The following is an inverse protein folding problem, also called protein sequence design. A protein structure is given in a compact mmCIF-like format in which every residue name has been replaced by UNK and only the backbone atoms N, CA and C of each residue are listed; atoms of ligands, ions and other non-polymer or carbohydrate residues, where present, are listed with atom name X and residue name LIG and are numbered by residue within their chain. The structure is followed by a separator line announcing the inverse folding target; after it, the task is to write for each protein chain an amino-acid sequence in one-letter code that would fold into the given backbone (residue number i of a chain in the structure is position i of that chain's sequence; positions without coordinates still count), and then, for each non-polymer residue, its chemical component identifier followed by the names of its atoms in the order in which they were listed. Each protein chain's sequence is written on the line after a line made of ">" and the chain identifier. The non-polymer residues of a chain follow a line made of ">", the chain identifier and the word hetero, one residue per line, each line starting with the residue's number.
data_IF_116199220021
#
_entry.id   IF_116199220021
#
_cell.length_a   1.000
_cell.length_b   1.000
_cell.length_c   1.000
_cell.angle_alpha   90.00
_cell.angle_beta   90.00
_cell.angle_gamma   90.00
#
_symmetry.space_group_name_H-M   'P 1'
#
loop_
_entity.id
_entity.type
_entity.pdbx_description
1 polymer ?
#
# COMPACT_ATOMS: atom_id res chain seq x y z
N UNK A 1 -25.52 -3.52 -6.74
CA UNK A 1 -24.57 -2.72 -6.18
C UNK A 1 -25.21 -1.33 -5.42
N UNK A 2 -25.36 -1.29 -4.71
CA UNK A 2 -25.89 -0.83 -3.44
C UNK A 2 -24.90 0.41 -3.35
N UNK A 3 -25.49 1.32 -3.88
CA UNK A 3 -24.77 2.40 -3.87
C UNK A 3 -24.83 2.95 -1.99
N UNK A 4 -23.95 3.52 -1.82
CA UNK A 4 -23.67 4.27 -0.05
C UNK A 4 -24.35 5.29 -0.48
N UNK A 5 -25.12 6.04 0.80
CA UNK A 5 -25.62 6.46 1.15
C UNK A 5 -24.75 8.00 1.25
N UNK A 6 -25.01 8.99 0.19
CA UNK A 6 -24.48 10.40 0.33
C UNK A 6 -24.39 11.50 1.60
N UNK A 7 -25.87 11.02 2.55
CA UNK A 7 -25.70 12.09 3.73
C UNK A 7 -24.84 11.76 5.06
N UNK A 8 -23.84 11.28 5.21
CA UNK A 8 -23.13 11.19 6.45
C UNK A 8 -22.06 12.70 6.40
N UNK A 9 -22.47 13.56 7.03
CA UNK A 9 -22.00 14.73 6.79
C UNK A 9 -20.75 15.21 6.74
N UNK A 10 -20.92 16.25 5.06
CA UNK A 10 -19.02 16.81 4.48
C UNK A 10 -19.00 17.77 5.31
N UNK A 11 -17.66 17.59 6.32
CA UNK A 11 -16.81 18.59 6.67
C UNK A 11 -16.53 19.85 5.89
N UNK A 12 -16.60 20.77 5.49
CA UNK A 12 -16.73 21.86 5.03
C UNK A 12 -15.19 22.14 4.87
N UNK A 13 -14.53 22.23 6.05
CA UNK A 13 -12.76 22.08 5.92
C UNK A 13 -12.02 20.98 5.41
N UNK A 14 -12.72 20.18 5.10
CA UNK A 14 -11.58 19.12 4.45
C UNK A 14 -10.69 19.22 3.49
N UNK A 15 -9.76 19.06 3.58
CA UNK A 15 -8.72 19.08 1.99
C UNK A 15 -8.45 17.48 1.95
N UNK A 16 -8.80 17.19 0.78
CA UNK A 16 -8.80 15.89 0.34
C UNK A 16 -7.14 15.27 -0.13
N UNK A 17 -6.34 16.28 0.00
CA UNK A 17 -5.04 16.29 -0.60
C UNK A 17 -3.57 15.65 0.70
N UNK A 18 -4.03 16.39 1.62
CA UNK A 18 -3.15 15.87 2.55
C UNK A 18 -3.47 15.80 4.15
N UNK A 19 -3.18 15.08 4.95
CA UNK A 19 -3.84 14.82 6.10
C UNK A 19 -3.64 16.76 7.12
N UNK A 20 -4.44 16.63 7.72
CA UNK A 20 -4.29 17.86 9.13
C UNK A 20 -2.80 17.48 9.56
N UNK A 21 -2.02 18.32 10.59
CA UNK A 21 -0.87 18.52 11.52
C UNK A 21 -1.16 17.01 12.39
N UNK A 22 -2.30 16.76 12.63
CA UNK A 22 -2.21 15.09 13.22
C UNK A 22 -2.25 14.03 12.59
N UNK A 23 -2.48 14.13 11.51
CA UNK A 23 -2.29 12.87 10.53
C UNK A 23 -3.41 12.31 9.65
N UNK A 24 -4.81 13.57 10.39
CA UNK A 24 -6.28 13.04 10.07
C UNK A 24 -6.26 13.41 8.48
N UNK A 25 -7.05 12.37 7.88
CA UNK A 25 -7.90 12.81 6.55
C UNK A 25 -9.77 13.22 6.81
N UNK A 26 -9.59 13.83 7.45
CA UNK A 26 -11.44 14.51 8.25
C UNK A 26 -11.14 13.47 8.60
N UNK A 27 -12.12 12.53 9.12
CA UNK A 27 -12.27 11.20 10.64
C UNK A 27 -11.31 10.48 10.40
N UNK A 28 -10.40 10.49 9.40
CA UNK A 28 -10.09 9.38 8.78
C UNK A 28 -8.52 9.41 9.27
N UNK A 29 -7.73 8.31 9.59
CA UNK A 29 -6.15 8.57 10.41
C UNK A 29 -5.90 8.63 11.39
N UNK A 30 -4.79 9.59 12.24
CA UNK A 30 -4.26 9.75 13.43
C UNK A 30 -3.20 9.25 13.79
N UNK A 31 -2.38 9.14 14.51
CA UNK A 31 -1.55 8.08 15.60
C UNK A 31 -2.31 7.79 17.05
N UNK A 32 -2.78 5.89 16.94
CA UNK A 32 -3.71 5.71 17.55
C UNK A 32 -2.73 4.35 18.44
N UNK A 33 -1.15 4.75 18.43
CA UNK A 33 -0.46 3.98 19.13
C UNK A 33 0.27 4.36 20.52
N UNK A 34 0.76 3.20 21.14
CA UNK A 34 1.00 3.45 22.49
C UNK A 34 2.42 4.51 22.40
N UNK A 35 2.31 5.50 23.49
CA UNK A 35 2.93 6.73 23.84
C UNK A 35 4.85 6.06 23.09
N UNK A 36 4.98 4.66 24.07
CA UNK A 36 6.55 4.39 23.60
C UNK A 36 7.01 4.24 21.81
N UNK A 37 6.03 4.31 20.93
CA UNK A 37 6.35 4.94 19.68
C UNK A 37 5.48 6.12 19.08
N UNK A 38 5.89 7.01 19.58
CA UNK A 38 5.09 8.48 19.37
C UNK A 38 6.90 9.17 18.58
N UNK A 39 7.92 8.95 19.50
CA UNK A 39 9.23 9.44 18.97
C UNK A 39 9.62 9.02 18.06
N UNK A 40 9.17 6.95 17.92
CA UNK A 40 9.69 7.30 16.29
C UNK A 40 8.76 7.31 14.87
N UNK A 41 7.05 7.61 15.37
CA UNK A 41 6.49 8.37 14.48
C UNK A 41 7.09 9.96 14.09
N UNK A 42 7.76 10.63 15.17
CA UNK A 42 8.18 11.73 14.51
C UNK A 42 9.49 11.50 14.08
N UNK A 43 9.90 11.00 14.42
CA UNK A 43 11.79 10.49 13.22
C UNK A 43 11.31 10.28 12.10
N UNK A 44 10.00 9.46 12.43
CA UNK A 44 9.70 8.90 10.36
C UNK A 44 9.14 10.03 10.11
N UNK A 45 8.61 10.69 10.67
CA UNK A 45 7.97 12.17 9.71
C UNK A 45 8.81 12.66 9.73
N UNK A 46 9.62 13.90 10.40
CA UNK A 46 10.60 14.14 10.15
C UNK A 46 11.53 14.19 8.73
N UNK A 47 12.26 12.43 9.05
CA UNK A 47 12.83 12.18 8.06
C UNK A 47 12.40 11.95 7.21
N UNK A 48 10.53 11.84 6.72
CA UNK A 48 10.08 11.80 5.55
C UNK A 48 9.87 13.18 4.76
N UNK A 49 9.66 14.42 5.65
CA UNK A 49 9.59 15.37 5.34
C UNK A 49 10.90 16.28 4.27
N UNK A 50 12.10 15.86 5.07
CA UNK A 50 13.06 15.59 4.91
C UNK A 50 14.10 15.09 3.30
N UNK A 51 13.19 14.14 2.75
CA UNK A 51 13.74 13.26 2.01
C UNK A 51 12.32 13.96 0.66
N UNK A 52 11.06 14.78 1.00
CA UNK A 52 10.11 14.50 0.34
C UNK A 52 10.42 15.57 -0.47
N UNK A 53 11.08 16.22 -0.56
CA UNK A 53 11.29 17.72 -1.88
C UNK A 53 12.93 17.62 -2.23
N UNK A 54 14.20 16.85 -1.53
CA UNK A 54 15.22 16.71 -1.83
C UNK A 54 15.46 16.58 -3.22
N UNK A 55 16.15 17.16 -3.75
CA UNK A 55 16.48 16.77 -5.14
C UNK A 55 17.89 15.42 -5.55
N UNK A 56 18.18 15.82 -4.17
CA UNK A 56 19.76 14.21 -4.08
C UNK A 56 18.67 13.13 -3.80
N UNK A 57 17.81 12.73 -3.30
CA UNK A 57 16.94 11.94 -2.57
C UNK A 57 15.99 11.13 -3.91
N UNK A 58 15.59 12.33 -4.78
CA UNK A 58 14.52 12.15 -6.03
C UNK A 58 15.26 11.62 -6.66
N UNK A 59 16.59 11.92 -7.27
CA UNK A 59 17.41 11.67 -8.35
C UNK A 59 17.82 10.50 -7.85
N UNK A 60 18.38 9.86 -6.57
CA UNK A 60 18.51 8.52 -5.90
C UNK A 60 17.64 7.45 -6.56
N UNK A 61 16.31 7.90 -6.03
CA UNK A 61 15.48 7.29 -6.05
C UNK A 61 14.80 6.67 -7.20
N UNK A 62 14.62 8.03 -8.56
CA UNK A 62 14.61 7.92 -9.92
C UNK A 62 15.83 6.97 -10.63
N UNK A 63 16.44 6.97 -10.12
CA UNK A 63 17.59 5.75 -11.10
C UNK A 63 17.18 4.88 -10.40
N UNK A 64 17.07 4.41 -9.20
CA UNK A 64 16.76 2.98 -8.88
C UNK A 64 15.74 2.34 -9.46
N UNK A 65 14.84 3.33 -9.62
CA UNK A 65 13.32 3.15 -10.43
C UNK A 65 13.57 2.53 -11.20
N UNK A 66 14.02 3.29 -12.31
CA UNK A 66 14.42 2.66 -13.80
C UNK A 66 15.09 1.89 -13.77
N UNK A 67 16.27 1.73 -13.55
CA UNK A 67 17.51 1.05 -13.68
C UNK A 67 17.50 -0.41 -12.64
N UNK A 68 17.23 -0.63 -11.63
CA UNK A 68 16.72 -1.41 -10.72
C UNK A 68 15.18 -2.21 -10.43
N UNK A 69 14.45 -1.28 -10.45
CA UNK A 69 12.94 -2.12 -10.58
C UNK A 69 12.40 -2.23 -12.27
N UNK A 70 12.80 -1.29 -13.51
CA UNK A 70 12.71 -1.63 -14.38
C UNK A 70 11.35 -0.61 -14.60
N UNK A 71 11.20 0.62 -14.11
CA UNK A 71 10.55 1.27 -14.66
C UNK A 71 10.67 2.26 -15.50
N UNK A 72 9.41 3.21 -16.49
CA UNK A 72 8.21 2.81 -16.27
C UNK A 72 7.35 1.57 -16.59
N UNK A 73 6.45 1.20 -16.12
CA UNK A 73 6.03 -0.08 -16.37
C UNK A 73 4.81 0.55 -17.90
N UNK A 74 4.72 -0.41 -18.91
CA UNK A 74 3.90 -0.54 -19.48
C UNK A 74 2.59 -0.69 -19.42
N UNK A 75 1.72 0.52 -20.23
CA UNK A 75 0.52 0.61 -20.33
C UNK A 75 0.00 -0.56 -21.84
N UNK A 76 -0.32 -1.81 -21.37
CA UNK A 76 -0.56 -2.55 -22.18
C UNK A 76 -2.62 -2.56 -22.95
N UNK A 77 -2.68 -2.20 -24.24
CA UNK A 77 -3.84 -2.66 -24.45
C UNK A 77 -4.36 -4.24 -24.97
N UNK A 78 -5.65 -4.50 -24.24
CA UNK A 78 -6.22 -6.09 -23.82
C UNK A 78 -6.75 -5.74 -24.62
N UNK A 79 -6.83 -6.55 -26.03
CA UNK A 79 -7.29 -6.96 -27.18
C UNK A 79 -8.30 -7.86 -27.37
N UNK A 80 -8.14 -8.47 -26.50
CA UNK A 80 -9.04 -10.01 -26.33
C UNK A 80 -10.30 -9.49 -25.42
N UNK A 81 -9.29 -8.79 -24.33
CA UNK A 81 -10.17 -8.59 -23.26
C UNK A 81 -11.32 -7.23 -23.17
N UNK A 82 -11.03 -6.69 -24.04
CA UNK A 82 -11.84 -5.63 -24.67
C UNK A 82 -13.02 -6.12 -25.36
N UNK A 83 -12.52 -7.37 -26.68
CA UNK A 83 -13.56 -8.05 -27.39
C UNK A 83 -14.37 -8.78 -26.74
N UNK A 84 -14.02 -9.43 -25.35
CA UNK A 84 -14.92 -10.11 -24.53
C UNK A 84 -15.76 -9.43 -23.58
N UNK A 85 -15.80 -8.49 -23.46
CA UNK A 85 -16.51 -7.36 -23.09
C UNK A 85 -17.25 -6.46 -24.53
N UNK A 86 -17.00 -6.60 -25.28
CA UNK A 86 -17.79 -5.25 -26.55
C UNK A 86 -19.59 -5.99 -26.42
N UNK A 87 -19.90 -5.06 -26.93
CA UNK A 87 -22.01 -5.04 -26.97
C UNK A 87 -21.52 -5.81 -28.27
N UNK A 88 -22.61 -6.63 -28.97
CA UNK A 88 -23.35 -6.89 -29.99
C UNK A 88 -23.67 -5.92 -31.12
N UNK A 89 -23.28 -4.55 -30.94
CA UNK A 89 -23.34 -3.22 -31.47
C UNK A 89 -21.73 -2.65 -32.12
N UNK A 90 -20.78 -3.64 -31.03
CA UNK A 90 -19.74 -3.09 -31.44
C UNK A 90 -19.09 -2.17 -30.60
N UNK A 91 -20.06 -1.70 -29.74
CA UNK A 91 -19.77 -0.83 -28.41
C UNK A 91 -18.66 -1.39 -27.51
N UNK A 92 -18.08 -0.93 -26.44
CA UNK A 92 -17.53 -1.43 -24.98
C UNK A 92 -16.25 -0.83 -24.53
N UNK A 93 -16.09 -1.13 -23.74
CA UNK A 93 -15.08 -0.51 -22.81
C UNK A 93 -13.47 -0.88 -23.72
N UNK A 94 -12.50 0.12 -24.00
CA UNK A 94 -11.14 -0.11 -24.26
C UNK A 94 -10.75 -0.64 -23.13
N UNK A 95 -10.00 -1.67 -22.98
CA UNK A 95 -9.34 -2.18 -21.98
C UNK A 95 -7.61 -2.18 -21.72
N UNK A 96 -7.22 -1.83 -20.52
CA UNK A 96 -5.55 -0.97 -20.80
C UNK A 96 -5.17 -1.59 -19.76
N UNK A 97 -4.29 -2.62 -19.25
CA UNK A 97 -3.61 -3.06 -18.11
C UNK A 97 -2.51 -2.13 -18.00
N UNK A 98 -2.53 -1.45 -17.11
CA UNK A 98 -0.62 -1.03 -16.00
C UNK A 98 -0.10 -2.22 -16.08
N UNK A 99 0.70 -2.32 -16.15
CA UNK A 99 1.38 -3.68 -15.88
C UNK A 99 2.61 -3.57 -14.80
N UNK A 100 2.36 -3.39 -13.80
CA UNK A 100 2.70 -3.27 -12.32
C UNK A 100 3.81 -4.38 -11.59
N UNK A 101 3.02 -6.03 -12.63
CA UNK A 101 3.57 -6.80 -12.68
C UNK A 101 4.48 -7.31 -13.26
N UNK A 102 5.25 -6.21 -14.39
CA UNK A 102 6.56 -6.26 -14.31
C UNK A 102 7.62 -5.62 -13.84
N UNK A 103 7.24 -5.41 -12.66
CA UNK A 103 8.06 -4.37 -11.96
C UNK A 103 9.20 -5.83 -11.35
N UNK A 104 10.63 -5.34 -10.75
CA UNK A 104 10.99 -6.33 -10.20
C UNK A 104 10.56 -6.82 -8.47
N UNK A 105 10.77 -7.71 -8.67
CA UNK A 105 9.57 -8.84 -7.66
C UNK A 105 8.35 -9.20 -8.16
N UNK A 106 7.62 -8.18 -8.75
CA UNK A 106 6.72 -8.99 -9.82
C UNK A 106 5.02 -8.31 -8.96
N UNK A 107 5.40 -7.05 -8.38
CA UNK A 107 4.29 -6.49 -7.67
C UNK A 107 4.71 -5.06 -7.49
N UNK A 108 3.63 -4.20 -7.19
CA UNK A 108 3.90 -2.49 -7.26
C UNK A 108 4.65 -2.49 -5.81
N UNK A 109 4.58 -3.52 -4.95
CA UNK A 109 5.23 -3.32 -3.59
C UNK A 109 6.99 -2.79 -3.46
N UNK A 110 7.17 -2.95 -4.30
CA UNK A 110 8.52 -2.82 -4.36
C UNK A 110 9.18 -1.22 -4.88
N UNK A 111 8.36 -0.23 -5.15
CA UNK A 111 8.16 0.85 -4.96
C UNK A 111 8.67 1.78 -3.70
N UNK A 112 7.38 1.05 -2.78
CA UNK A 112 7.24 1.47 -1.23
C UNK A 112 8.44 1.05 -0.39
N UNK A 113 9.05 -0.87 -0.85
CA UNK A 113 10.27 -1.06 -0.43
C UNK A 113 11.32 -0.12 -0.24
N UNK A 114 11.47 0.12 -1.56
CA UNK A 114 12.61 0.89 -2.30
C UNK A 114 13.33 2.45 -1.30
N UNK A 115 11.74 2.96 -1.53
CA UNK A 115 12.12 4.25 -1.19
C UNK A 115 11.67 4.20 0.48
N UNK A 116 11.21 3.38 1.35
CA UNK A 116 11.32 3.25 2.30
C UNK A 116 13.03 2.55 3.32
N UNK A 117 13.68 2.16 2.81
CA UNK A 117 14.92 1.19 2.78
C UNK A 117 15.81 2.58 2.61
N UNK A 118 16.02 3.56 1.63
CA UNK A 118 16.42 4.89 1.44
C UNK A 118 16.31 5.89 1.96
N UNK A 119 15.24 5.61 2.88
CA UNK A 119 14.53 7.00 3.68
C UNK A 119 15.58 6.41 5.48
N UNK A 120 15.04 5.17 5.53
CA UNK A 120 16.05 4.09 6.99
C UNK A 120 17.41 4.21 6.65
N UNK A 121 18.30 4.10 5.66
CA UNK A 121 19.34 4.85 5.35
C UNK A 121 19.84 6.01 5.67
N UNK A 122 18.90 6.79 5.05
CA UNK A 122 19.52 8.38 5.45
C UNK A 122 19.08 8.66 7.44
N UNK A 123 18.28 7.86 7.85
CA UNK A 123 17.85 7.67 9.31
C UNK A 123 19.11 6.99 10.42
N UNK A 124 20.08 6.64 9.36
CA UNK A 124 21.10 5.51 9.97
C UNK A 124 20.52 4.21 10.60
N UNK A 125 18.89 4.03 9.89
CA UNK A 125 18.98 2.36 10.54
C UNK A 125 19.40 1.57 10.11
N UNK A 126 19.72 0.71 10.62
CA UNK A 126 20.64 -0.63 10.34
C UNK A 126 19.62 -1.81 10.39
N UNK A 127 18.40 -2.03 10.94
CA UNK A 127 17.92 -2.78 11.29
C UNK A 127 16.39 -2.51 10.30
N UNK A 128 16.01 -3.51 9.29
CA UNK A 128 14.29 -3.45 8.63
C UNK A 128 13.28 -4.63 9.13
N UNK A 129 12.18 -4.38 9.59
CA UNK A 129 11.34 -5.44 9.64
C UNK A 129 10.46 -4.25 8.65
N UNK A 130 9.16 -5.64 8.98
CA UNK A 130 7.85 -5.65 8.00
C UNK A 130 7.38 -6.86 8.15
N UNK A 131 6.07 -6.94 8.14
CA UNK A 131 4.59 -7.80 7.73
C UNK A 131 4.48 -8.36 6.56
N UNK A 132 3.80 -9.40 6.56
CA UNK A 132 3.53 -10.25 5.32
C UNK A 132 2.34 -10.98 5.21
N UNK A 133 1.50 -10.81 4.47
CA UNK A 133 0.37 -11.94 4.40
C UNK A 133 0.55 -13.12 2.92
N UNK A 134 0.13 -12.20 1.68
CA UNK A 134 0.46 -13.07 0.25
C UNK A 134 1.70 -13.08 0.33
N UNK A 135 3.22 -12.58 0.85
CA UNK A 135 4.19 -12.75 0.50
C UNK A 135 4.80 -11.38 0.08
N UNK A 136 4.15 -10.65 -0.84
CA UNK A 136 5.03 -10.11 -1.75
C UNK A 136 5.65 -8.82 -1.05
N UNK A 137 4.77 -8.39 -0.30
CA UNK A 137 5.49 -7.04 0.64
C UNK A 137 6.86 -8.00 1.42
N UNK A 138 7.69 -8.70 1.86
CA UNK A 138 7.95 -8.87 2.48
C UNK A 138 9.19 -9.49 1.55
N UNK A 139 8.71 -10.06 0.15
CA UNK A 139 9.90 -10.65 -0.90
C UNK A 139 10.54 -9.63 -0.89
N UNK A 140 9.50 -8.14 -1.82
CA UNK A 140 10.23 -6.86 -1.80
C UNK A 140 11.08 -6.10 -0.73
N UNK A 141 10.92 -6.32 0.33
CA UNK A 141 11.35 -5.30 1.59
C UNK A 141 12.61 -6.31 1.75
N UNK A 142 12.72 -7.95 1.47
CA UNK A 142 13.53 -8.74 1.78
C UNK A 142 14.97 -8.48 0.44
N UNK A 143 14.26 -8.53 -0.73
CA UNK A 143 15.11 -7.63 -1.77
C UNK A 143 16.37 -6.99 -1.82
N UNK A 144 15.57 -5.31 -1.57
CA UNK A 144 16.06 -3.93 -1.16
C UNK A 144 16.81 -3.88 0.40
N UNK A 145 16.99 -5.13 1.20
CA UNK A 145 17.24 -4.83 2.40
C UNK A 145 18.84 -5.49 1.56
N UNK A 146 18.80 -7.08 1.32
CA UNK A 146 19.82 -7.43 0.88
C UNK A 146 20.79 -6.69 -0.56
N UNK A 147 20.06 -6.28 -1.02
CA UNK A 147 20.31 -4.80 -2.16
C UNK A 147 21.27 -3.79 -1.03
N UNK A 148 21.26 -3.62 -0.02
CA UNK A 148 21.51 -2.21 0.19
C UNK A 148 22.17 -3.34 1.74
N UNK A 149 22.60 -4.50 1.81
CA UNK A 149 23.08 -5.24 3.10
C UNK A 149 22.76 -4.83 4.23
N UNK A 150 21.22 -4.56 4.73
CA UNK A 150 20.44 -3.98 6.03
C UNK A 150 20.26 -5.83 6.33
N UNK A 151 20.16 -5.76 7.70
CA UNK A 151 19.22 -6.90 8.38
C UNK A 151 17.83 -6.88 8.00
N UNK A 152 17.05 -7.90 7.87
CA UNK A 152 16.08 -8.05 7.60
C UNK A 152 15.02 -9.05 8.24
N UNK A 153 14.10 -8.58 9.09
CA UNK A 153 13.48 -9.78 9.69
C UNK A 153 11.52 -9.41 9.36
N UNK A 154 11.21 -10.50 8.60
CA UNK A 154 9.79 -10.78 8.33
C UNK A 154 8.83 -11.45 8.98
N UNK A 155 7.29 -10.41 9.77
CA UNK A 155 6.91 -11.11 10.42
C UNK A 155 5.44 -11.66 9.33
N UNK A 156 4.73 -13.45 9.60
CA UNK A 156 4.26 -13.93 8.61
C UNK A 156 3.58 -14.75 9.58
N UNK A 157 2.02 -15.25 9.52
CA UNK A 157 1.53 -15.46 10.09
C UNK A 157 1.44 -17.23 9.33
N UNK A 158 1.28 -17.94 10.46
CA UNK A 158 1.48 -19.34 10.20
C UNK A 158 0.88 -19.96 8.99
N UNK A 159 -0.90 -19.84 8.98
CA UNK A 159 -1.09 -20.16 7.73
C UNK A 159 -1.30 -19.31 6.34
N UNK A 160 -0.55 -18.06 6.78
CA UNK A 160 -0.16 -16.99 5.14
C UNK A 160 0.91 -18.30 4.98
N UNK A 161 2.29 -18.68 5.46
CA UNK A 161 3.37 -18.72 5.38
C UNK A 161 3.04 -20.47 5.05
N UNK A 162 2.46 -21.36 5.23
CA UNK A 162 1.80 -22.51 5.03
C UNK A 162 1.91 -22.30 3.28
N UNK A 163 0.63 -21.38 3.05
CA UNK A 163 -0.15 -21.13 1.71
C UNK A 163 0.65 -20.50 0.81
N UNK A 164 1.58 -19.60 1.17
CA UNK A 164 2.41 -19.14 0.27
C UNK A 164 4.14 -19.96 0.73
N UNK A 165 4.34 -20.42 0.52
CA UNK A 165 5.58 -21.16 0.77
C UNK A 165 6.88 -20.73 0.24
N UNK A 166 6.28 -20.95 -1.46
CA UNK A 166 7.48 -20.24 -2.40
C UNK A 166 8.12 -18.45 -1.89
N UNK A 167 7.32 -17.70 -1.30
CA UNK A 167 7.43 -16.52 -1.23
C UNK A 167 8.08 -16.48 0.41
N UNK A 168 8.26 -17.83 0.93
CA UNK A 168 8.77 -18.00 2.21
C UNK A 168 10.08 -18.02 2.13
N UNK A 169 10.48 -19.02 0.99
CA UNK A 169 11.73 -19.45 0.44
C UNK A 169 12.44 -18.49 -0.11
N UNK A 170 11.74 -17.76 -1.24
CA UNK A 170 12.29 -16.77 -1.37
C UNK A 170 13.12 -15.54 -0.88
N UNK A 171 11.76 -14.82 0.09
CA UNK A 171 12.47 -14.32 1.60
C UNK A 171 14.15 -14.48 2.16
N UNK A 172 13.96 -16.16 2.40
CA UNK A 172 14.99 -16.61 2.76
C UNK A 172 16.28 -16.76 2.20
N UNK A 173 15.92 -17.42 0.78
CA UNK A 173 17.30 -16.54 -0.19
C UNK A 173 17.74 -15.30 -0.27
N UNK A 174 16.69 -14.77 0.20
CA UNK A 174 17.17 -13.35 -0.15
C UNK A 174 18.35 -13.11 1.10
N UNK A 175 18.32 -13.54 2.30
CA UNK A 175 18.98 -13.11 3.73
C UNK A 175 18.20 -13.12 4.69
N UNK A 176 16.75 -12.85 4.53
CA UNK A 176 15.54 -11.97 5.68
C UNK A 176 15.38 -13.35 6.41
N UNK A 177 15.43 -13.34 7.72
CA UNK A 177 14.96 -14.13 8.62
C UNK A 177 13.20 -14.08 8.72
N UNK A 178 12.78 -15.16 8.51
CA UNK A 178 10.90 -15.08 8.14
C UNK A 178 10.59 -15.68 9.40
N UNK A 179 9.91 -14.47 10.57
CA UNK A 179 9.82 -14.83 11.79
C UNK A 179 7.95 -15.39 11.41
N UNK A 180 7.61 -16.91 12.38
CA UNK A 180 6.02 -17.17 12.31
C UNK A 180 5.57 -16.52 13.29
N UNK A 181 4.08 -16.05 12.99
CA UNK A 181 3.75 -15.58 13.81
C UNK A 181 2.21 -16.69 14.08
N UNK A 182 1.92 -17.28 15.24
CA UNK A 182 0.96 -18.44 15.81
C UNK A 182 -0.10 -17.72 16.67
N UNK A 183 -0.23 -16.56 17.06
CA UNK A 183 -0.94 -15.81 17.89
C UNK A 183 -2.70 -15.72 17.12
N UNK A 184 -3.91 -15.86 17.70
CA UNK A 184 -4.98 -15.37 16.92
C UNK A 184 -5.23 -16.49 15.85
N UNK A 185 -5.65 -15.57 14.78
CA UNK A 185 -5.89 -16.21 13.43
C UNK A 185 -4.55 -17.10 12.71
N UNK A 186 -3.32 -16.73 12.75
CA UNK A 186 -2.23 -16.64 12.58
C UNK A 186 -2.45 -16.15 11.03
N UNK A 187 -2.77 -15.11 10.95
CA UNK A 187 -2.83 -14.37 9.68
C UNK A 187 -1.85 -13.13 9.50
N UNK A 188 -1.94 -11.98 8.50
CA UNK A 188 -1.81 -10.90 8.34
C UNK A 188 -2.12 -9.76 9.56
N UNK A 189 -3.06 -9.93 9.89
CA UNK A 189 -3.62 -8.69 11.37
C UNK A 189 -2.48 -8.87 12.90
N UNK A 190 -2.44 -10.56 12.82
CA UNK A 190 -1.28 -10.90 13.38
C UNK A 190 0.07 -10.58 13.29
N UNK A 191 0.71 -10.94 12.56
CA UNK A 191 1.67 -10.21 12.34
C UNK A 191 2.05 -9.19 12.14
N UNK A 192 0.94 -7.75 11.45
CA UNK A 192 1.24 -6.32 11.97
C UNK A 192 1.88 -6.22 13.56
N UNK A 193 0.62 -6.48 14.40
CA UNK A 193 0.78 -6.79 15.78
C UNK A 193 2.14 -7.26 16.40
N UNK A 194 2.58 -8.37 15.44
CA UNK A 194 4.20 -8.93 16.38
C UNK A 194 5.31 -7.79 15.67
N UNK A 195 4.81 -7.16 14.26
CA UNK A 195 5.80 -6.13 13.95
C UNK A 195 6.10 -5.07 14.35
N UNK A 196 4.90 -4.50 15.10
CA UNK A 196 4.67 -3.32 15.97
C UNK A 196 5.55 -3.61 17.15
N UNK A 197 5.17 -4.38 18.01
CA UNK A 197 5.61 -5.13 18.96
C UNK A 197 7.42 -5.15 19.11
N UNK A 198 7.66 -6.02 18.01
CA UNK A 198 9.20 -5.98 18.14
C UNK A 198 9.42 -4.76 17.63
N UNK A 199 8.70 -3.42 17.07
CA UNK A 199 9.39 -2.24 16.82
C UNK A 199 9.71 -1.37 18.31
N UNK A 200 8.64 -1.39 19.00
CA UNK A 200 8.32 -0.94 20.40
C UNK A 200 10.21 -1.53 21.20
N UNK A 201 10.20 -2.66 20.78
CA UNK A 201 11.46 -3.72 21.41
C UNK A 201 13.16 -3.06 21.16
N UNK A 202 12.81 -2.61 19.96
CA UNK A 202 13.62 -2.85 19.10
C UNK A 202 13.97 -1.04 18.40
N UNK A 203 13.72 -0.13 19.30
CA UNK A 203 13.35 1.44 18.33
C UNK A 203 14.23 1.82 17.43
N UNK A 204 15.51 2.04 18.68
CA UNK A 204 16.84 2.76 18.10
C UNK A 204 17.10 2.66 16.74
N UNK A 205 17.56 1.29 16.57
CA UNK A 205 18.42 0.53 14.95
C UNK A 205 17.31 0.63 13.88
N UNK A 206 16.09 0.31 14.55
CA UNK A 206 14.96 -0.75 13.59
C UNK A 206 14.09 0.59 12.98
N UNK A 207 13.96 0.21 11.28
CA UNK A 207 12.53 1.24 10.66
C UNK A 207 11.75 -0.12 10.49
N UNK A 208 10.45 0.33 10.71
CA UNK A 208 9.53 -0.61 9.97
C UNK A 208 9.01 -0.10 8.90
N UNK A 209 8.81 -1.00 8.11
CA UNK A 209 8.58 -1.17 6.68
C UNK A 209 6.94 -1.59 6.72
N UNK A 210 6.08 -0.75 6.86
CA UNK A 210 4.61 -0.72 6.59
C UNK A 210 4.16 -1.28 4.64
N UNK A 211 3.34 -2.16 4.92
CA UNK A 211 3.34 -2.74 3.26
C UNK A 211 2.40 -2.21 2.72
N UNK A 212 1.46 -0.52 3.25
CA UNK A 212 0.05 -0.78 2.44
C UNK A 212 0.09 0.91 2.78
N UNK A 213 -1.17 1.94 2.51
CA UNK A 213 -1.34 3.02 3.03
C UNK A 213 -2.59 2.75 3.79
N UNK A 214 -1.52 2.52 5.26
CA UNK A 214 -2.53 1.77 6.75
C UNK A 214 -1.05 2.38 7.44
N UNK A 215 -2.35 1.78 9.03
CA UNK A 215 -1.39 2.35 9.97
C UNK A 215 -1.33 3.72 10.33
N UNK A 216 -0.60 4.31 11.40
CA UNK A 216 -0.05 5.95 11.97
C UNK A 216 -0.02 6.36 10.87
N UNK A 217 -0.12 7.69 11.04
CA UNK A 217 0.08 8.51 10.11
C UNK A 217 1.83 8.82 10.62
N UNK A 218 2.86 8.80 10.04
CA UNK A 218 3.25 9.41 8.65
C UNK A 218 2.78 8.24 7.50
N UNK A 219 2.65 7.07 7.89
CA UNK A 219 2.27 5.80 6.81
C UNK A 219 1.71 5.84 5.57
N UNK A 220 0.41 6.37 5.90
CA UNK A 220 -0.25 6.39 4.95
C UNK A 220 -0.36 7.70 3.72
N UNK A 221 0.47 9.11 4.12
CA UNK A 221 0.40 9.74 3.60
C UNK A 221 2.38 8.90 2.10
N UNK A 222 2.84 8.63 3.36
CA UNK A 222 4.63 8.41 2.87
C UNK A 222 3.82 7.23 1.94
N UNK A 223 3.59 6.38 2.28
CA UNK A 223 2.86 4.92 1.19
C UNK A 223 2.56 5.42 0.13
N UNK A 224 1.67 6.12 -0.07
CA UNK A 224 0.90 6.96 -1.30
C UNK A 224 1.93 7.65 -2.27
N UNK A 225 2.67 8.57 -1.50
CA UNK A 225 3.60 8.98 -1.78
C UNK A 225 4.52 8.29 -3.06
N UNK A 226 5.45 7.15 -2.09
CA UNK A 226 6.18 6.33 -2.93
C UNK A 226 5.22 5.21 -3.93
N UNK A 227 4.10 5.34 -3.91
CA UNK A 227 3.23 4.75 -5.34
C UNK A 227 2.53 5.14 -6.14
N UNK A 228 2.93 6.75 -5.53
CA UNK A 228 2.26 7.70 -7.09
C UNK A 228 3.03 7.80 -8.37
N UNK A 229 4.04 7.62 -8.53
CA UNK A 229 4.92 6.68 -10.05
C UNK A 229 3.77 6.29 -10.70
N UNK A 230 2.89 5.53 -10.26
CA UNK A 230 2.21 4.26 -11.27
C UNK A 230 0.56 5.56 -11.62
N UNK A 231 0.10 6.30 -11.45
CA UNK A 231 -0.91 7.25 -11.30
C UNK A 231 -0.34 8.46 -12.46
N UNK A 232 1.09 8.99 -13.16
CA UNK A 232 1.83 9.93 -13.30
C UNK A 232 2.27 9.24 -14.51
N UNK A 233 2.65 7.86 -14.48
CA UNK A 233 2.86 7.17 -15.75
C UNK A 233 1.36 7.11 -16.45
N UNK A 234 0.67 6.98 -15.65
CA UNK A 234 -0.84 6.33 -16.91
C UNK A 234 -0.96 7.73 -17.17
N UNK A 235 -0.57 8.53 -16.94
CA UNK A 235 -1.40 9.51 -17.32
C UNK A 235 -0.51 10.39 -18.56
N UNK A 236 0.86 9.93 -18.36
CA UNK A 236 1.57 10.67 -20.01
C UNK A 236 1.36 9.08 -21.18
N UNK A 237 1.24 8.02 -20.37
CA UNK A 237 0.84 6.79 -21.45
C UNK A 237 -0.36 6.88 -21.96
N UNK A 238 -1.40 7.82 -21.07
CA UNK A 238 -3.06 7.82 -21.79
C UNK A 238 -2.93 8.70 -22.96
N UNK A 239 -2.26 9.76 -22.68
CA UNK A 239 -1.81 11.12 -23.40
C UNK A 239 -1.25 10.87 -24.78
N UNK A 240 -0.19 9.85 -24.62
CA UNK A 240 0.30 8.79 -25.99
C UNK A 240 -0.25 8.37 -26.70
N UNK A 241 -1.07 7.28 -25.95
CA UNK A 241 -2.19 6.34 -26.69
C UNK A 241 -3.42 6.73 -27.07
N UNK A 242 -4.35 7.69 -26.94
CA UNK A 242 -5.41 7.98 -27.20
C UNK A 242 -5.70 9.57 -27.23
N UNK A 243 -4.59 10.48 -27.07
CA UNK A 243 -4.10 11.89 -26.77
C UNK A 243 -5.20 12.60 -25.45
N UNK A 244 -5.18 11.54 -24.54
CA UNK A 244 -6.09 11.93 -23.38
C UNK A 244 -6.35 11.41 -21.90
N UNK A 245 -7.74 11.65 -21.29
CA UNK A 245 -7.61 10.59 -20.14
C UNK A 245 -8.39 9.85 -20.31
N UNK A 246 -8.62 8.78 -19.34
CA UNK A 246 -9.31 7.76 -19.16
C UNK A 246 -10.62 7.91 -18.81
N UNK A 247 -11.98 7.03 -19.23
CA UNK A 247 -12.76 6.98 -18.50
C UNK A 247 -12.79 6.63 -17.21
N UNK A 248 -12.30 5.81 -16.98
CA UNK A 248 -11.95 4.91 -15.72
C UNK A 248 -10.57 4.45 -15.25
N UNK A 249 -10.75 4.48 -14.00
CA UNK A 249 -9.04 3.92 -13.52
C UNK A 249 -9.55 3.16 -12.49
N UNK A 250 -9.37 1.76 -12.58
CA UNK A 250 -9.66 0.43 -11.65
C UNK A 250 -8.63 -0.01 -10.99
N UNK A 251 -8.81 -0.48 -9.48
CA UNK A 251 -7.59 -1.18 -8.63
C UNK A 251 -8.08 -2.06 -7.30
N UNK A 252 -7.85 -2.84 -7.16
CA UNK A 252 -7.79 -3.43 -6.12
C UNK A 252 -8.00 -3.14 -4.91
N UNK A 253 -8.57 -3.21 -3.76
CA UNK A 253 -8.41 -2.78 -2.33
C UNK A 253 -8.45 -3.60 -1.18
N UNK A 254 -6.92 -3.64 -1.12
CA UNK A 254 -6.75 -4.32 0.21
C UNK A 254 -6.70 -3.40 1.37
N UNK A 255 -5.57 -3.23 1.86
CA UNK A 255 -5.03 -2.19 2.52
C UNK A 255 -4.87 -0.76 1.26
N UNK A 256 -5.18 -0.94 -0.04
CA UNK A 256 -5.42 0.35 -0.64
C UNK A 256 -3.86 0.83 -1.32
N UNK A 257 -3.00 0.61 -1.03
CA UNK A 257 -1.53 0.74 -1.67
C UNK A 257 -1.64 1.05 -3.47
N UNK A 258 -1.59 -0.03 -4.20
CA UNK A 258 -2.10 0.25 -5.48
C UNK A 258 -2.98 1.05 -6.27
N UNK A 259 -3.76 0.95 -5.33
CA UNK A 259 -5.47 2.11 -5.48
C UNK A 259 -4.98 3.51 -5.45
N UNK A 260 -4.64 3.90 -4.40
CA UNK A 260 -4.10 5.35 -3.82
C UNK A 260 -2.61 5.78 -4.86
N UNK A 261 -1.91 4.68 -4.94
CA UNK A 261 -0.54 4.91 -6.28
C UNK A 261 -1.30 5.48 -7.67
N UNK A 262 -2.39 4.44 -8.30
CA UNK A 262 -3.12 4.57 -9.12
C UNK A 262 -3.77 6.02 -8.94
N UNK A 263 -4.72 5.95 -8.11
CA UNK A 263 -5.58 7.19 -8.22
C UNK A 263 -5.31 8.98 -8.03
N UNK A 264 -4.24 9.00 -7.12
CA UNK A 264 -3.67 10.24 -6.46
C UNK A 264 -3.78 11.39 -7.15
N UNK A 265 -2.99 10.80 -8.21
CA UNK A 265 -2.52 11.94 -9.31
C UNK A 265 -4.06 12.71 -10.56
N UNK A 266 -4.90 11.52 -10.24
CA UNK A 266 -6.46 11.63 -10.94
C UNK A 266 -7.44 12.39 -9.97
N UNK A 267 -7.44 12.65 -8.90
CA UNK A 267 -8.37 12.91 -7.90
C UNK A 267 -8.84 13.88 -8.13
N UNK A 268 -8.46 15.05 -8.83
CA UNK A 268 -8.98 16.41 -9.42
C UNK A 268 -9.16 16.41 -10.55
N UNK A 269 -9.50 15.18 -11.50
CA UNK A 269 -10.06 15.25 -12.73
C UNK A 269 -11.65 14.53 -12.65
N UNK A 270 -12.70 15.65 -12.20
CA UNK A 270 -13.96 15.17 -12.04
C UNK A 270 -14.64 14.20 -13.38
N UNK A 271 -13.87 14.33 -14.70
CA UNK A 271 -14.00 13.52 -15.37
C UNK A 271 -13.78 12.19 -15.65
N UNK A 272 -12.96 11.72 -14.75
CA UNK A 272 -12.46 10.21 -14.56
C UNK A 272 -12.77 9.65 -13.04
N UNK A 273 -13.55 8.37 -13.52
CA UNK A 273 -13.98 7.66 -12.61
C UNK A 273 -13.24 6.58 -11.73
N UNK A 274 -12.63 6.81 -10.26
CA UNK A 274 -11.90 6.48 -10.12
C UNK A 274 -12.65 4.94 -8.74
N UNK A 275 -12.20 3.95 -9.14
CA UNK A 275 -12.79 2.50 -8.84
C UNK A 275 -12.57 1.39 -8.10
N UNK A 276 -12.49 1.27 -6.62
CA UNK A 276 -11.87 0.89 -5.77
C UNK A 276 -12.32 -0.76 -5.82
N UNK A 277 -11.77 -2.22 -5.88
CA UNK A 277 -12.90 -3.57 -5.62
C UNK A 277 -11.93 -3.91 -4.93
N UNK A 278 -13.38 -4.24 -3.64
CA UNK A 278 -12.63 -5.01 -2.44
C UNK A 278 -13.32 -6.52 -2.14
N UNK A 279 -12.70 -7.47 -2.02
CA UNK A 279 -12.58 -9.29 -1.89
C UNK A 279 -13.67 -9.23 -0.80
N UNK A 280 -14.84 -9.60 -1.96
CA UNK A 280 -16.34 -9.94 -1.60
C UNK A 280 -15.86 -11.65 -1.02
N UNK A 281 -14.77 -12.26 -1.06
CA UNK A 281 -14.95 -13.51 -0.80
C UNK A 281 -15.91 -14.83 -1.01
N UNK A 282 -16.26 -15.18 -0.15
CA UNK A 282 -17.80 -15.84 -0.81
C UNK A 282 -19.28 -15.48 -0.50
N UNK A 283 -18.81 -13.86 -0.67
CA UNK A 283 -20.18 -13.07 -0.77
C UNK A 283 -20.39 -11.91 0.52
N UNK A 284 -20.57 -10.76 -0.08
CA UNK A 284 -21.04 -9.87 1.22
C UNK A 284 -21.96 -9.96 2.33
N UNK A 285 -22.65 -10.59 1.76
CA UNK A 285 -23.48 -11.37 2.80
C UNK A 285 -23.57 -12.37 3.55
N UNK A 286 -22.30 -13.10 3.46
CA UNK A 286 -21.82 -14.18 4.54
C UNK A 286 -20.78 -13.27 5.38
N UNK A 287 -20.03 -14.33 6.50
CA UNK A 287 -18.97 -14.11 6.81
C UNK A 287 -17.52 -13.92 6.37
N UNK A 288 -17.70 -14.68 5.31
CA UNK A 288 -16.30 -15.08 4.71
C UNK A 288 -15.96 -14.06 3.51
N UNK A 289 -15.69 -12.83 3.68
CA UNK A 289 -15.55 -11.83 3.18
C UNK A 289 -14.11 -10.52 3.54
N UNK A 290 -14.24 -9.55 2.54
CA UNK A 290 -12.92 -8.32 2.92
C UNK A 290 -13.63 -7.38 2.78
N UNK A 291 -15.14 -7.21 2.48
CA UNK A 291 -15.37 -5.97 2.08
C UNK A 291 -15.17 -4.63 3.00
N UNK A 292 -14.04 -4.43 3.58
CA UNK A 292 -14.48 -3.58 4.52
C UNK A 292 -14.87 -2.19 4.39
N UNK A 293 -15.00 -1.31 3.46
CA UNK A 293 -15.29 -0.18 3.13
C UNK A 293 -16.90 -0.78 2.68
N UNK A 294 -17.13 -1.66 2.05
CA UNK A 294 -18.63 -1.74 1.97
C UNK A 294 -19.35 -2.37 2.94
N UNK A 295 -19.06 -3.21 4.01
CA UNK A 295 -19.52 -3.68 5.38
C UNK A 295 -18.99 -3.62 6.73
N UNK A 296 -17.75 -2.67 6.88
CA UNK A 296 -17.43 -2.37 8.11
C UNK A 296 -18.00 -1.31 8.77
N UNK A 297 -17.40 -1.15 9.59
CA UNK A 297 -17.74 0.41 10.87
C UNK A 297 -16.39 0.94 11.08
N UNK A 298 -16.74 2.67 11.54
CA UNK A 298 -15.25 3.05 11.95
C UNK A 298 -15.09 2.29 13.08
N UNK A 299 -14.16 2.39 12.75
CA UNK A 299 -12.93 1.86 14.66
C UNK A 299 -11.33 2.09 14.56
N UNK A 300 -10.90 1.99 15.42
CA UNK A 300 -9.15 2.10 15.50
C UNK A 300 -8.31 0.57 15.55
N UNK A 301 -7.74 0.74 14.52
CA UNK A 301 -7.05 -0.67 13.97
C UNK A 301 -5.75 -0.21 13.54
N UNK A 302 -4.48 -0.75 13.95
CA UNK A 302 -3.24 -0.91 13.73
C UNK A 302 -2.75 0.96 13.41
N UNK A 303 -3.74 1.28 14.72
CA UNK A 303 -2.54 2.94 14.80
C UNK A 303 -3.05 4.08 14.34
N UNK A 304 -4.58 3.64 13.25
CA UNK A 304 -5.17 5.11 12.56
C UNK A 304 -6.48 4.44 12.81
N UNK A 305 -7.30 4.93 12.70
CA UNK A 305 -8.96 5.75 12.54
C UNK A 305 -9.32 5.00 11.22
N UNK A 306 -9.86 3.92 11.08
CA UNK A 306 -10.75 3.25 9.81
C UNK A 306 -12.02 2.85 9.50
N UNK A 307 -12.10 2.14 8.42
CA UNK A 307 -12.92 1.13 8.91
C UNK A 307 -12.71 -0.12 8.72
N UNK A 308 -13.31 -0.89 9.64
CA UNK A 308 -12.87 -2.41 10.00
C UNK A 308 -13.92 -3.44 9.85
N UNK A 309 -13.78 -4.51 9.87
CA UNK A 309 -14.41 -5.39 10.18
C UNK A 309 -14.72 -5.46 11.07
N UNK A 310 -16.11 -5.88 11.73
CA UNK A 310 -15.70 -5.78 13.69
C UNK A 310 -16.60 -6.52 14.30
N UNK A 311 -16.49 -7.18 15.21
CA UNK A 311 -17.90 -8.21 16.04
C UNK A 311 -18.67 -6.87 17.05
N UNK A 312 -19.81 -7.22 18.01
CA UNK A 312 -20.23 -6.25 18.38
C UNK A 312 -19.59 -6.53 20.18
N UNK A 313 -18.65 -7.17 19.93
CA UNK A 313 -18.48 -6.61 21.68
C UNK A 313 -16.37 -5.94 21.56
N UNK A 314 -15.66 -5.42 20.21
CA UNK A 314 -14.98 -4.37 20.22
C UNK A 314 -15.31 -3.38 20.87
N UNK A 315 -16.12 -2.86 21.48
CA UNK A 315 -15.84 -1.23 22.05
C UNK A 315 -15.43 -1.22 23.68
#
# INVERSE_FOLDING_TARGET
>A
MVLADPTEIIDTHFSPEKPDATGHFGRFGGQFVPETLMQNLEELYAGYMSIKDDPSFQAELAGLLKDYVGRATPLYFAERLTERYAREDGTGPQIYLKREDLTHTGAHKINNSLAQVLLARRLGKTRIIAETGAGQHGVATATVCARFGLQCVVFMGVKDMERQKLNVFRMRLLGAEVKPVSDGKGTLTEALSAAIRDWVTYPVETHYIVGSVAGPHPYPMMVRDFHSCIGKEVRWQAMEKWGGKPDVLLACVGGGSNAMGLFDDWKADMGVRLIGVEAAGKGVDTQEHAATLTKGKLGVLHGAMSYQLQTLDAI
#
